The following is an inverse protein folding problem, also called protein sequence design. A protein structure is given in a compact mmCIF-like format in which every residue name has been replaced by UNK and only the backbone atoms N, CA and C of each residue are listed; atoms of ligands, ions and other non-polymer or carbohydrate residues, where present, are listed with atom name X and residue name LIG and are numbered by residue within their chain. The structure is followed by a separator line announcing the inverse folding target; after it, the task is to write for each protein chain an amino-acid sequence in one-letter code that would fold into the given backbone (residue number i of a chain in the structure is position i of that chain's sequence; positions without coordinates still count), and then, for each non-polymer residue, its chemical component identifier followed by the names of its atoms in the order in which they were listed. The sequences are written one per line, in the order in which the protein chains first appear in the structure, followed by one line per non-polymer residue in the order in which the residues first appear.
data_IF_855851270849
#
_entry.id   IF_855851270849
#
_cell.length_a   1.000
_cell.length_b   1.000
_cell.length_c   1.000
_cell.angle_alpha   90.00
_cell.angle_beta   90.00
_cell.angle_gamma   90.00
#
_symmetry.space_group_name_H-M   'P 1'
#
loop_
_entity.id
_entity.type
_entity.pdbx_description
1 polymer ?
#
# COMPACT_ATOMS: atom_id res chain seq x y z
N UNK A 1 -0.19 -25.07 -3.71
CA UNK A 1 -1.18 -24.51 -3.26
C UNK A 1 -1.44 -24.24 -1.65
N UNK A 2 -0.78 -23.50 -0.82
CA UNK A 2 -1.11 -23.44 0.79
C UNK A 2 -2.94 -23.11 0.51
N UNK A 3 -3.58 -24.08 1.28
CA UNK A 3 -5.05 -23.68 1.61
C UNK A 3 -5.08 -22.18 2.29
N UNK A 4 -4.38 -21.76 2.94
CA UNK A 4 -4.70 -20.33 3.32
C UNK A 4 -4.59 -19.14 2.89
N UNK A 5 -3.65 -19.13 1.48
CA UNK A 5 -3.72 -18.23 0.24
C UNK A 5 -4.50 -18.43 -0.78
N UNK A 6 -5.46 -19.18 -0.64
CA UNK A 6 -6.61 -18.88 -1.37
C UNK A 6 -7.65 -18.22 -0.97
N UNK A 7 -7.26 -17.49 0.32
CA UNK A 7 -8.77 -16.37 1.31
C UNK A 7 -7.76 -15.15 1.29
N UNK A 8 -6.69 -15.00 0.90
CA UNK A 8 -6.18 -13.34 0.99
C UNK A 8 -6.60 -12.66 0.13
N UNK A 9 -7.51 -11.47 0.28
CA UNK A 9 -7.55 -10.64 -1.06
C UNK A 9 -7.26 -10.02 -1.91
N UNK A 10 -5.73 -10.11 -1.42
CA UNK A 10 -4.87 -9.36 -2.61
C UNK A 10 -4.59 -10.61 -3.50
N UNK A 11 -4.18 -11.81 -2.67
CA UNK A 11 -3.81 -12.46 -4.15
C UNK A 11 -5.03 -13.27 -4.64
N UNK A 12 -6.39 -12.73 -4.59
CA UNK A 12 -7.41 -13.05 -5.26
C UNK A 12 -7.84 -11.96 -6.47
N UNK A 13 -7.54 -10.87 -5.99
CA UNK A 13 -7.20 -9.52 -7.09
C UNK A 13 -6.05 -9.88 -8.12
N UNK A 14 -4.58 -10.08 -7.57
CA UNK A 14 -3.42 -10.11 -8.30
C UNK A 14 -3.30 -11.57 -9.18
N UNK A 15 -4.77 -12.95 -8.60
CA UNK A 15 -4.73 -13.67 -10.11
C UNK A 15 -5.82 -13.64 -10.85
N UNK A 16 -7.33 -12.43 -10.42
CA UNK A 16 -7.95 -12.16 -11.45
C UNK A 16 -7.50 -11.35 -12.67
N UNK A 17 -6.24 -9.87 -12.01
CA UNK A 17 -5.22 -9.01 -12.95
C UNK A 17 -4.62 -9.95 -13.87
N UNK A 18 -3.90 -11.40 -13.17
CA UNK A 18 -3.39 -12.54 -13.99
C UNK A 18 -3.97 -12.87 -14.91
N UNK A 19 -4.86 -13.69 -14.31
CA UNK A 19 -5.66 -13.95 -15.68
C UNK A 19 -6.43 -12.90 -16.51
N UNK A 20 -6.97 -12.06 -16.31
CA UNK A 20 -7.49 -10.80 -17.17
C UNK A 20 -6.42 -10.57 -18.19
N UNK A 21 -5.22 -10.56 -17.61
CA UNK A 21 -3.92 -9.90 -18.69
C UNK A 21 -3.41 -11.01 -19.35
N UNK A 22 -3.62 -12.64 -19.03
CA UNK A 22 -2.77 -13.67 -20.05
C UNK A 22 -3.45 -13.75 -21.24
N UNK A 23 -5.02 -13.84 -21.74
CA UNK A 23 -5.32 -13.89 -23.37
C UNK A 23 -4.43 -12.15 -23.82
N UNK A 24 -4.44 -11.21 -23.04
CA UNK A 24 -3.64 -9.97 -23.84
C UNK A 24 -2.45 -9.98 -24.19
N UNK A 25 -1.40 -11.09 -23.45
CA UNK A 25 0.02 -11.01 -23.50
C UNK A 25 0.40 -11.60 -25.19
N UNK A 26 -0.67 -12.57 -25.94
CA UNK A 26 -0.22 -12.22 -27.14
C UNK A 26 -0.31 -11.50 -27.98
N UNK A 27 -0.78 -9.52 -27.67
CA UNK A 27 -1.21 -8.79 -28.86
C UNK A 27 -0.08 -7.61 -28.20
N UNK A 28 0.90 -7.61 -27.38
CA UNK A 28 1.60 -7.01 -26.75
C UNK A 28 1.21 -5.82 -25.83
N UNK A 29 2.45 -5.68 -25.26
CA UNK A 29 2.27 -4.69 -23.59
C UNK A 29 1.65 -3.78 -23.39
N UNK A 30 0.95 -3.24 -24.68
CA UNK A 30 0.29 -1.50 -24.40
C UNK A 30 -0.85 -1.84 -24.13
N UNK A 31 -1.68 -3.57 -24.40
CA UNK A 31 -3.00 -3.64 -23.75
C UNK A 31 -3.03 -4.02 -22.35
N UNK A 32 -2.14 -4.44 -21.89
CA UNK A 32 -2.29 -4.71 -20.45
C UNK A 32 -2.03 -3.60 -19.66
N UNK A 33 -1.38 -2.30 -20.01
CA UNK A 33 -1.32 -1.47 -19.34
C UNK A 33 -3.09 -0.95 -19.34
N UNK A 34 -3.71 -0.71 -20.29
CA UNK A 34 -4.90 -0.08 -20.38
C UNK A 34 -6.10 -0.77 -19.34
N UNK A 35 -6.08 -1.79 -19.35
CA UNK A 35 -6.94 -2.19 -18.65
C UNK A 35 -7.22 -2.23 -17.35
N UNK A 36 -6.10 -2.04 -16.08
CA UNK A 36 -6.35 -1.69 -15.41
C UNK A 36 -7.06 -0.47 -15.14
N UNK A 37 -6.64 0.66 -15.82
CA UNK A 37 -6.77 1.82 -15.51
C UNK A 37 -8.29 2.32 -16.43
N UNK A 38 -9.36 1.58 -17.21
CA UNK A 38 -10.41 1.80 -17.52
C UNK A 38 -11.08 1.52 -16.43
N UNK A 39 -11.39 0.40 -16.28
CA UNK A 39 -11.96 -0.24 -14.73
C UNK A 39 -12.07 0.88 -13.61
N UNK A 40 -10.68 1.41 -13.60
CA UNK A 40 -10.39 1.87 -12.62
C UNK A 40 -11.41 3.32 -12.64
N UNK A 41 -11.04 4.01 -14.04
CA UNK A 41 -12.39 5.38 -13.92
C UNK A 41 -13.64 5.34 -13.87
N UNK A 42 -13.78 4.15 -14.42
CA UNK A 42 -15.58 3.94 -13.89
C UNK A 42 -15.36 3.80 -12.36
N UNK A 43 -14.82 3.37 -11.80
CA UNK A 43 -15.12 2.83 -10.04
C UNK A 43 -14.46 4.48 -9.62
N UNK A 44 -13.68 4.91 -9.98
CA UNK A 44 -13.53 6.31 -9.37
C UNK A 44 -14.97 7.69 -9.75
N UNK A 45 -15.25 7.51 -10.96
CA UNK A 45 -16.67 8.42 -11.67
C UNK A 45 -17.75 7.38 -10.36
N UNK A 46 -18.17 6.48 -10.16
CA UNK A 46 -18.68 5.78 -9.64
C UNK A 46 -18.95 6.06 -7.39
N UNK A 47 -17.55 6.44 -7.59
CA UNK A 47 -17.11 7.15 -6.09
C UNK A 47 -16.95 8.79 -6.28
N UNK A 48 -17.72 9.36 -7.19
CA UNK A 48 -18.00 10.62 -7.64
C UNK A 48 -16.90 11.29 -7.97
N UNK A 49 -15.58 11.01 -8.12
CA UNK A 49 -13.82 11.66 -7.95
C UNK A 49 -14.08 11.56 -9.71
N UNK A 50 -13.70 12.75 -10.13
CA UNK A 50 -12.51 13.16 -11.16
C UNK A 50 -11.56 12.44 -11.24
N UNK A 51 -10.53 11.70 -12.01
CA UNK A 51 -9.25 11.29 -12.02
C UNK A 51 -8.33 12.28 -11.91
N UNK A 52 -8.45 13.52 -13.20
CA UNK A 52 -7.77 14.44 -13.35
C UNK A 52 -7.33 15.60 -12.05
N UNK A 53 -8.71 15.67 -11.71
CA UNK A 53 -8.84 16.83 -10.89
C UNK A 53 -8.75 16.10 -9.87
N UNK A 54 -8.58 15.15 -8.78
CA UNK A 54 -8.10 14.56 -7.78
C UNK A 54 -6.70 14.37 -7.90
N UNK A 55 -6.09 13.81 -8.74
CA UNK A 55 -4.73 13.78 -8.80
C UNK A 55 -4.07 15.54 -9.49
N UNK A 56 -4.27 16.32 -9.47
CA UNK A 56 -4.14 17.62 -9.75
C UNK A 56 -4.30 18.50 -8.06
N UNK A 57 -5.18 17.89 -7.21
CA UNK A 57 -5.70 18.79 -5.93
C UNK A 57 -5.04 17.99 -5.21
N UNK A 58 -3.83 16.48 -5.11
CA UNK A 58 -3.44 15.77 -3.85
C UNK A 58 -2.05 16.02 -4.25
N UNK A 59 -1.85 16.30 -5.75
CA UNK A 59 -0.09 16.10 -6.18
C UNK A 59 0.44 14.82 -5.68
N UNK A 60 -1.01 13.71 -5.87
CA UNK A 60 -0.34 12.10 -6.14
C UNK A 60 -0.64 11.31 -7.75
N UNK A 61 0.43 10.46 -8.31
CA UNK A 61 0.13 10.37 -9.34
C UNK A 61 -0.54 8.59 -9.69
N UNK A 62 -1.41 8.70 -10.47
CA UNK A 62 -1.54 7.15 -11.03
C UNK A 62 -0.46 6.37 -10.60
N UNK A 63 -0.97 5.33 -9.91
CA UNK A 63 0.03 4.05 -9.41
C UNK A 63 -0.39 2.84 -9.96
N UNK A 64 0.19 2.13 -10.91
CA UNK A 64 -0.04 0.98 -11.60
C UNK A 64 0.01 -0.22 -10.60
N UNK A 65 -0.57 -0.95 -11.04
CA UNK A 65 -0.22 -2.26 -10.03
C UNK A 65 0.92 -3.48 -10.61
N UNK A 66 1.83 -3.68 -10.12
CA UNK A 66 2.90 -4.41 -10.64
C UNK A 66 2.65 -5.46 -11.19
N UNK A 67 3.06 -6.08 -12.26
CA UNK A 67 3.27 -7.47 -12.98
C UNK A 67 3.58 -8.61 -11.66
N UNK A 68 4.02 -8.19 -10.83
CA UNK A 68 5.43 -9.07 -10.12
C UNK A 68 5.04 -8.45 -8.77
N UNK A 69 5.10 -9.64 -7.28
CA UNK A 69 5.48 -8.54 -6.36
C UNK A 69 5.63 -10.14 -5.64
N UNK A 70 6.82 -10.23 -4.95
CA UNK A 70 7.74 -11.54 -3.70
C UNK A 70 6.53 -11.10 -2.52
N UNK A 71 6.98 -12.71 -1.91
CA UNK A 71 6.55 -12.88 -0.55
C UNK A 71 7.73 -12.34 0.24
N UNK A 72 6.91 -11.66 0.96
CA UNK A 72 8.39 -10.55 2.42
C UNK A 72 7.90 -11.07 4.08
N UNK A 73 7.29 -12.47 3.84
CA UNK A 73 6.75 -12.70 5.33
C UNK A 73 5.73 -12.37 5.76
N UNK A 74 4.60 -12.59 6.76
CA UNK A 74 3.32 -12.38 7.08
C UNK A 74 3.34 -11.19 7.47
N UNK A 75 2.39 -10.13 7.85
CA UNK A 75 1.85 -9.25 8.53
C UNK A 75 1.49 -9.44 10.14
N UNK A 76 1.62 -8.83 11.01
CA UNK A 76 1.19 -8.52 12.27
C UNK A 76 -0.22 -9.47 12.65
N UNK A 77 -0.89 -9.84 11.70
CA UNK A 77 -2.26 -10.41 11.43
C UNK A 77 -2.10 -11.82 10.93
N UNK A 78 -0.99 -12.09 10.76
CA UNK A 78 -0.96 -13.60 10.11
C UNK A 78 -1.39 -13.68 8.44
N UNK A 79 -1.73 -12.63 8.02
CA UNK A 79 -1.70 -12.38 6.42
C UNK A 79 -0.60 -12.51 5.57
N UNK A 80 -0.05 -13.67 4.48
CA UNK A 80 1.10 -13.39 3.06
C UNK A 80 1.24 -11.39 3.08
N UNK A 81 2.16 -10.95 3.37
CA UNK A 81 2.79 -9.75 3.10
C UNK A 81 3.27 -9.74 1.86
N UNK A 82 3.00 -8.97 0.44
CA UNK A 82 3.04 -8.74 -0.51
C UNK A 82 3.62 -7.62 -0.91
N UNK A 83 5.09 -7.70 -1.36
CA UNK A 83 6.37 -6.13 -1.96
C UNK A 83 6.37 -6.42 -3.57
N UNK A 84 7.01 -5.67 -3.95
CA UNK A 84 7.80 -5.15 -4.72
C UNK A 84 8.92 -5.94 -4.56
N UNK A 85 9.86 -6.37 -5.75
CA UNK A 85 11.33 -7.64 -4.91
C UNK A 85 11.89 -6.62 -4.56
N UNK A 86 12.14 -5.82 -4.53
CA UNK A 86 13.45 -4.82 -4.42
C UNK A 86 13.15 -4.10 -2.90
N UNK A 87 11.55 -3.52 -2.57
CA UNK A 87 11.03 -3.56 -1.33
C UNK A 87 11.16 -4.49 -0.29
N UNK A 88 10.84 -5.85 -0.79
CA UNK A 88 10.69 -7.08 0.30
C UNK A 88 11.93 -7.15 0.46
N UNK A 89 13.16 -7.26 -0.66
CA UNK A 89 14.58 -7.39 0.18
C UNK A 89 14.82 -6.52 0.93
N UNK A 90 14.81 -5.36 1.07
CA UNK A 90 15.07 -4.29 1.51
C UNK A 90 14.38 -4.13 3.23
N UNK A 91 12.99 -4.59 2.57
CA UNK A 91 12.27 -5.18 3.83
C UNK A 91 12.73 -6.05 4.89
N UNK A 92 13.16 -7.11 4.76
CA UNK A 92 14.10 -8.21 5.37
C UNK A 92 15.11 -7.75 5.89
N UNK A 93 15.93 -6.75 5.21
CA UNK A 93 17.30 -6.53 5.77
C UNK A 93 17.07 -5.62 6.90
N UNK A 94 16.18 -4.49 6.92
CA UNK A 94 16.04 -3.82 7.80
C UNK A 94 15.33 -3.92 8.88
N UNK A 95 14.24 -5.21 9.39
CA UNK A 95 13.63 -6.30 10.04
C UNK A 95 14.69 -6.92 10.73
N UNK A 96 15.50 -7.48 9.81
CA UNK A 96 16.77 -8.51 10.83
C UNK A 96 17.80 -7.26 11.61
N UNK A 97 17.89 -5.96 11.39
CA UNK A 97 18.63 -5.15 11.59
C UNK A 97 18.33 -4.29 13.16
N UNK A 98 16.97 -4.01 12.64
CA UNK A 98 16.23 -3.29 13.93
C UNK A 98 16.01 -4.76 14.82
N UNK A 99 16.21 -5.99 14.86
CA UNK A 99 16.00 -6.95 15.53
C UNK A 99 17.50 -7.38 16.31
N UNK A 100 18.33 -6.96 15.52
CA UNK A 100 20.17 -6.87 15.85
C UNK A 100 19.95 -5.89 16.98
N UNK A 101 19.33 -5.34 17.02
CA UNK A 101 19.00 -3.82 18.11
C UNK A 101 18.39 -3.71 18.94
N UNK A 102 17.76 -5.09 19.49
CA UNK A 102 16.38 -5.33 20.19
C UNK A 102 15.00 -5.09 19.93
N UNK A 103 14.81 -3.98 18.40
CA UNK A 103 13.76 -3.52 18.38
C UNK A 103 12.90 -4.42 17.10
N UNK A 104 11.40 -4.74 17.70
CA UNK A 104 10.79 -5.23 16.97
C UNK A 104 10.26 -4.68 15.95
N UNK A 105 10.15 -5.02 14.45
CA UNK A 105 9.53 -4.26 13.30
C UNK A 105 8.48 -5.11 12.94
N UNK A 106 7.30 -4.81 12.74
CA UNK A 106 5.81 -5.73 12.20
C UNK A 106 5.59 -4.78 10.94
N UNK A 107 5.52 -6.01 10.14
CA UNK A 107 4.39 -5.34 9.00
C UNK A 107 2.62 -4.97 9.22
N UNK A 108 1.93 -3.99 9.47
CA UNK A 108 0.62 -3.82 9.26
C UNK A 108 0.05 -4.13 7.63
N UNK A 109 0.91 -3.73 6.69
CA UNK A 109 -0.09 -3.83 5.37
C UNK A 109 1.23 -3.34 4.42
N UNK A 110 1.13 -4.52 3.09
CA UNK A 110 2.23 -4.05 2.25
C UNK A 110 1.22 -4.02 0.74
N UNK A 111 1.55 -4.80 -0.17
CA UNK A 111 0.60 -4.36 -1.28
C UNK A 111 -0.82 -4.38 -1.56
N UNK A 112 -1.90 -3.32 -1.77
CA UNK A 112 -3.10 -3.49 -1.81
C UNK A 112 -3.37 -2.94 -3.40
N UNK A 113 -4.31 -4.00 -3.89
CA UNK A 113 -4.79 -3.96 -5.45
C UNK A 113 -5.69 -2.83 -5.32
N UNK A 114 -5.83 -1.82 -6.39
CA UNK A 114 -7.00 -0.83 -6.84
C UNK A 114 -8.36 -1.69 -6.34
N UNK A 115 -8.93 -2.85 -6.27
CA UNK A 115 -10.09 -3.24 -5.61
C UNK A 115 -10.09 -3.21 -4.52
N UNK A 116 -8.88 -3.92 -3.66
CA UNK A 116 -8.66 -4.06 -2.53
C UNK A 116 -9.22 -2.48 -1.89
N UNK A 117 -7.90 -1.81 -2.45
CA UNK A 117 -8.53 -0.32 -2.19
C UNK A 117 -9.95 0.50 -2.42
N UNK A 118 -10.74 -0.04 -3.32
CA UNK A 118 -11.95 0.38 -3.48
C UNK A 118 -13.18 0.11 -2.09
N UNK A 119 -12.79 -1.67 -1.95
CA UNK A 119 -12.95 -2.18 -1.19
C UNK A 119 -13.32 -1.69 0.51
N UNK A 120 -12.35 -0.84 0.26
CA UNK A 120 -11.82 -0.10 1.75
C UNK A 120 -12.81 1.23 1.78
N UNK A 121 -12.89 1.66 0.89
CA UNK A 121 -13.98 3.24 0.76
C UNK A 121 -15.70 2.49 0.78
N UNK A 122 -15.87 1.36 0.07
CA UNK A 122 -17.49 1.08 -0.12
C UNK A 122 -17.48 0.29 1.82
N UNK A 123 -16.37 0.31 2.12
CA UNK A 123 -16.90 -0.26 3.32
C UNK A 123 -17.26 0.97 4.64
N UNK A 124 -16.59 1.83 4.57
CA UNK A 124 -16.65 2.93 5.08
C UNK A 124 -17.67 3.88 4.61
N UNK A 125 -18.08 3.80 3.32
CA UNK A 125 -19.27 4.43 3.24
C UNK A 125 -20.51 3.75 3.85
N UNK A 126 -20.20 2.66 3.67
CA UNK A 126 -21.52 1.78 3.91
C UNK A 126 -21.80 1.60 5.87
N UNK A 127 -20.69 2.46 6.32
CA UNK A 127 -20.14 2.82 7.84
C UNK A 127 -20.93 4.13 7.93
N UNK A 128 -21.07 5.07 6.68
CA UNK A 128 -21.91 6.50 7.28
C UNK A 128 -20.91 7.61 6.94
N UNK A 129 -19.32 7.25 6.54
CA UNK A 129 -18.37 8.04 6.73
C UNK A 129 -18.41 8.83 5.39
N UNK A 130 -18.18 10.72 5.42
CA UNK A 130 -18.28 10.85 4.50
C UNK A 130 -17.01 10.43 3.41
N UNK A 131 -17.12 11.54 1.96
CA UNK A 131 -15.95 10.61 1.41
C UNK A 131 -14.66 11.61 1.49
N UNK A 132 -14.88 13.16 2.09
CA UNK A 132 -13.67 13.60 2.41
C UNK A 132 -13.15 13.13 3.62
N UNK A 133 -13.67 12.73 4.60
CA UNK A 133 -12.99 12.02 5.90
C UNK A 133 -12.52 10.59 5.31
N UNK A 134 -13.02 9.75 4.48
CA UNK A 134 -12.21 8.70 3.66
C UNK A 134 -10.74 9.13 3.47
N UNK A 135 -10.98 10.12 2.66
CA UNK A 135 -10.02 10.67 1.75
C UNK A 135 -8.75 11.03 2.63
N UNK A 136 -9.05 11.86 3.55
CA UNK A 136 -8.27 12.54 4.68
C UNK A 136 -7.48 11.08 5.56
N UNK A 137 -8.14 10.19 5.34
CA UNK A 137 -7.11 8.84 5.96
C UNK A 137 -6.55 7.84 4.92
N UNK A 138 -7.28 7.90 3.44
CA UNK A 138 -6.58 7.47 2.41
C UNK A 138 -6.72 7.87 1.11
N UNK A 139 -5.76 7.50 0.32
CA UNK A 139 -5.72 7.63 -1.47
C UNK A 139 -6.72 7.31 -2.06
N UNK A 140 -6.83 7.76 -3.07
CA UNK A 140 -8.40 7.44 -3.70
C UNK A 140 -7.90 6.00 -3.99
N UNK A 141 -8.85 4.85 -4.82
CA UNK A 141 -7.91 3.14 -5.31
C UNK A 141 -7.15 4.60 -6.78
N UNK A 142 -6.59 3.70 -7.48
CA UNK A 142 -5.31 4.18 -8.35
C UNK A 142 -4.16 5.20 -7.62
N UNK A 143 -4.36 5.98 -6.42
CA UNK A 143 -3.97 6.79 -6.27
C UNK A 143 -2.61 6.20 -4.85
N UNK A 144 -2.76 5.10 -4.37
CA UNK A 144 -2.40 4.72 -3.02
C UNK A 144 -0.99 4.32 -3.23
N UNK A 145 0.39 4.86 -2.89
CA UNK A 145 1.49 3.81 -2.87
C UNK A 145 1.81 2.86 -2.69
N UNK A 146 0.58 1.78 -1.66
CA UNK A 146 0.32 0.05 -1.85
C UNK A 146 -0.05 0.09 -2.99
N UNK A 147 -0.42 0.32 -3.76
CA UNK A 147 -0.90 -0.31 -5.39
C UNK A 147 0.71 -0.40 -5.91
N UNK A 148 1.81 0.15 -5.66
CA UNK A 148 2.86 -0.42 -6.43
C UNK A 148 4.15 -1.71 -5.87
N UNK A 149 3.33 -2.00 -4.74
CA UNK A 149 3.94 -3.00 -3.49
C UNK A 149 5.31 -2.47 -3.41
N UNK A 150 5.33 -0.76 -3.48
CA UNK A 150 6.84 -0.20 -2.67
C UNK A 150 6.51 0.03 -1.30
N UNK A 151 4.95 0.68 -1.09
CA UNK A 151 4.54 0.92 0.76
C UNK A 151 4.31 -0.06 1.36
N UNK A 152 5.30 0.22 2.79
CA UNK A 152 4.65 -0.91 3.68
C UNK A 152 4.36 0.47 4.95
N UNK A 153 3.65 -0.46 5.74
CA UNK A 153 2.44 0.20 7.11
C UNK A 153 3.40 -1.17 8.00
N UNK A 154 4.10 0.08 8.66
CA UNK A 154 4.70 -0.93 9.75
C UNK A 154 4.32 -0.08 11.28
N UNK A 155 4.64 -1.00 12.32
CA UNK A 155 4.19 -0.83 13.53
C UNK A 155 5.39 -1.77 14.29
N UNK A 156 4.63 -2.79 15.90
CA UNK A 156 5.23 -2.93 16.39
C UNK A 156 4.23 -3.86 17.21
N UNK A 157 4.31 -5.07 18.25
CA UNK A 157 4.02 -6.00 18.91
C UNK A 157 2.87 -4.90 19.62
N UNK A 158 3.54 -3.93 20.76
CA UNK A 158 3.44 -3.13 21.73
C UNK A 158 2.24 -1.95 21.39
N UNK A 159 2.34 -1.71 20.37
CA UNK A 159 1.80 -0.64 19.74
C UNK A 159 0.18 -1.50 18.94
N UNK A 160 -1.30 -0.40 19.00
CA UNK A 160 -2.20 -0.23 18.00
C UNK A 160 -1.37 -0.26 16.59
N UNK A 161 -2.34 -0.91 15.53
CA UNK A 161 -1.57 -0.70 14.56
C UNK A 161 -2.63 0.70 13.60
N UNK A 162 -1.50 1.00 12.95
CA UNK A 162 -2.07 2.31 12.10
C UNK A 162 -2.33 3.21 12.81
N UNK A 163 -1.95 3.91 14.00
CA UNK A 163 -2.31 4.49 14.58
C UNK A 163 -0.83 6.06 15.30
N UNK A 164 -1.71 7.31 15.77
CA UNK A 164 -0.36 8.41 15.94
C UNK A 164 0.83 7.75 16.91
N UNK A 165 -0.30 7.07 17.72
CA UNK A 165 0.68 6.85 19.06
C UNK A 165 1.74 5.72 18.95
N UNK A 166 2.21 5.28 17.74
CA UNK A 166 3.26 4.78 17.45
C UNK A 166 4.67 5.65 16.88
N UNK A 167 4.79 7.02 16.56
CA UNK A 167 5.92 7.86 17.12
C UNK A 167 6.31 7.92 18.50
N UNK A 168 5.67 7.50 19.49
CA UNK A 168 5.95 7.70 20.73
C UNK A 168 6.67 5.94 20.84
N UNK A 169 6.79 5.41 20.09
CA UNK A 169 7.66 3.60 20.42
C UNK A 169 8.84 3.96 19.47
N UNK A 170 9.84 3.35 20.30
CA UNK A 170 11.35 2.98 20.55
C UNK A 170 11.61 2.21 18.36
N UNK A 171 10.09 1.65 18.12
CA UNK A 171 10.48 1.02 16.54
C UNK A 171 10.02 2.32 15.71
N UNK A 172 9.55 3.06 15.98
CA UNK A 172 9.40 4.42 14.72
C UNK A 172 10.70 5.54 15.32
N UNK A 173 11.31 5.56 16.74
CA UNK A 173 12.70 6.20 16.62
C UNK A 173 13.82 5.61 15.86
N UNK A 174 13.88 3.96 15.81
CA UNK A 174 14.77 3.12 14.92
C UNK A 174 14.05 3.78 13.45
N UNK A 175 12.96 3.86 13.31
CA UNK A 175 12.90 3.57 11.39
C UNK A 175 13.56 5.41 11.28
N UNK A 176 12.97 6.02 11.98
CA UNK A 176 13.55 7.44 11.91
C UNK A 176 15.04 7.38 11.35
N UNK A 177 15.70 7.02 12.02
CA UNK A 177 17.19 7.14 12.10
C UNK A 177 17.96 6.29 11.32
N UNK A 178 17.19 5.33 10.60
CA UNK A 178 17.78 4.29 10.08
C UNK A 178 16.96 3.67 8.23
N UNK A 179 15.92 4.04 8.60
CA UNK A 179 14.86 3.63 7.46
C UNK A 179 15.43 3.82 6.03
N UNK A 180 15.85 5.11 5.75
CA UNK A 180 16.69 5.62 5.00
C UNK A 180 17.75 4.83 4.13
N UNK A 181 19.09 4.23 5.32
CA UNK A 181 20.09 2.74 4.91
C UNK A 181 19.09 1.94 4.15
N UNK A 182 18.42 1.37 4.40
CA UNK A 182 17.60 0.42 3.56
C UNK A 182 16.67 1.12 2.25
N UNK A 183 16.94 2.48 1.79
CA UNK A 183 16.00 3.17 1.04
C UNK A 183 14.39 3.10 1.33
N UNK A 184 14.18 3.44 2.44
CA UNK A 184 12.94 3.61 2.71
C UNK A 184 12.65 5.10 3.39
N UNK A 185 11.07 5.67 3.07
CA UNK A 185 11.13 7.68 3.47
C UNK A 185 10.06 7.25 4.04
N UNK A 186 9.51 7.91 5.00
CA UNK A 186 8.39 8.67 4.97
C UNK A 186 7.66 9.14 4.04
N UNK A 187 6.27 9.00 3.59
CA UNK A 187 5.50 9.86 3.21
C UNK A 187 4.51 10.23 3.22
N UNK A 188 4.21 10.22 4.49
CA UNK A 188 2.68 11.42 4.89
C UNK A 188 3.81 12.24 5.97
N UNK A 189 5.04 12.90 6.51
CA UNK A 189 4.94 13.56 7.40
C UNK A 189 3.85 14.58 8.11
N UNK A 190 4.21 15.42 9.20
CA UNK A 190 3.31 16.31 9.12
C UNK A 190 3.32 16.94 8.26
N UNK A 191 2.02 18.14 7.84
CA UNK A 191 2.29 19.43 6.65
C UNK A 191 2.54 18.86 5.53
N UNK A 192 2.46 17.28 5.24
CA UNK A 192 2.49 17.03 4.00
C UNK A 192 1.57 17.45 2.86
N UNK A 193 1.66 17.60 1.62
CA UNK A 193 1.04 18.52 0.36
C UNK A 193 -0.23 17.70 -0.04
N UNK A 194 -0.26 16.52 0.32
CA UNK A 194 -1.30 15.72 -0.63
C UNK A 194 -2.51 15.62 0.47
N UNK A 195 -3.10 15.94 1.47
CA UNK A 195 -4.05 16.19 2.46
C UNK A 195 -4.34 14.78 2.51
N UNK A 196 -3.36 14.31 2.78
CA UNK A 196 -3.74 12.48 3.88
C UNK A 196 -2.97 13.67 5.16
N UNK A 197 -3.39 13.26 6.16
CA UNK A 197 -3.34 12.94 7.36
C UNK A 197 -1.39 12.28 8.36
N UNK A 198 -0.76 13.16 8.96
CA UNK A 198 -0.15 12.25 9.59
C UNK A 198 -0.45 10.80 9.79
N UNK A 199 0.57 10.11 8.97
CA UNK A 199 0.91 8.63 9.34
C UNK A 199 2.09 8.18 9.36
N UNK A 200 2.84 8.36 10.78
CA UNK A 200 4.44 7.65 11.21
C UNK A 200 4.41 6.40 10.74
N UNK A 201 3.36 5.48 10.77
CA UNK A 201 3.76 3.97 10.21
C UNK A 201 3.56 3.76 8.86
N UNK A 202 3.36 4.83 7.61
CA UNK A 202 3.79 4.79 6.41
C UNK A 202 5.35 5.21 5.80
N UNK A 203 5.90 3.77 5.02
CA UNK A 203 7.00 4.37 4.75
C UNK A 203 6.92 3.66 2.95
N UNK A 204 7.95 4.18 2.47
CA UNK A 204 7.37 3.98 0.74
C UNK A 204 9.35 3.83 0.64
N UNK A 205 9.58 2.64 -0.18
CA UNK A 205 10.95 2.08 -0.74
C UNK A 205 11.14 3.07 -1.75
N UNK A 206 12.28 3.51 -2.23
CA UNK A 206 12.88 3.97 -3.28
C UNK A 206 12.69 5.56 -3.18
N UNK A 207 13.48 6.32 -3.88
CA UNK A 207 13.59 7.59 -4.13
C UNK A 207 12.23 8.53 -3.79
N UNK A 208 12.94 9.58 -2.91
CA UNK A 208 11.44 10.12 -2.25
C UNK A 208 11.33 11.80 -3.15
#
# INVERSE_FOLDING_TARGET
LVPGLAREPGLRAAQAALRDALPHTRNGLEHVIRLPLHRLHERLQWLGLDVESYSVQVGLPLVPEPNWLAFAGFDQFQRPLWLHIDAARAWLRMQAAALADAVMLDAISGYRSHDYQLGIFERKLGRGLSMPDILAVNAAPGFSEHHSGLALDIGTPDAAPAEEAFETTPAFAWLHSHASAYGFAMSYPRDNPHGIIYEPWHWRFGEA
#
